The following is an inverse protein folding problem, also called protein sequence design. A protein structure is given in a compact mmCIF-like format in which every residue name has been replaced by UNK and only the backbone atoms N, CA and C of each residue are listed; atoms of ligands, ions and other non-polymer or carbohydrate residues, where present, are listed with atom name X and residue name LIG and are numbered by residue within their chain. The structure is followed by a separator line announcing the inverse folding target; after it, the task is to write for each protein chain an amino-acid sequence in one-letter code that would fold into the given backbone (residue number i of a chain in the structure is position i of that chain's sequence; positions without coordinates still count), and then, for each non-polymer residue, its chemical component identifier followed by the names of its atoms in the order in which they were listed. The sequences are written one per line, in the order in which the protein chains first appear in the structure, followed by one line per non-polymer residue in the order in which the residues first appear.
data_IF_125302440964
#
_entry.id   IF_125302440964
#
_cell.length_a   1.000
_cell.length_b   1.000
_cell.length_c   1.000
_cell.angle_alpha   90.00
_cell.angle_beta   90.00
_cell.angle_gamma   90.00
#
_symmetry.space_group_name_H-M   'P 1'
#
loop_
_entity.id
_entity.type
_entity.pdbx_description
1 polymer ?
#
# COMPACT_ATOMS: atom_id res chain seq x y z
N UNK A 1 18.24 28.76 31.11
CA UNK A 1 18.08 28.96 29.65
C UNK A 1 18.05 27.47 29.12
N UNK A 2 18.95 26.23 29.74
CA UNK A 2 19.41 25.71 29.16
C UNK A 2 18.51 24.51 29.08
N UNK A 3 17.47 24.58 30.59
CA UNK A 3 16.65 23.49 30.86
C UNK A 3 15.56 23.63 30.16
N UNK A 4 15.08 25.01 29.29
CA UNK A 4 14.13 25.03 28.39
C UNK A 4 14.31 24.64 27.26
N UNK A 5 15.48 24.58 26.65
CA UNK A 5 16.24 24.47 25.39
C UNK A 5 15.92 22.74 25.58
N UNK A 6 16.44 22.11 26.55
CA UNK A 6 16.65 20.88 26.16
C UNK A 6 14.79 20.11 26.05
N UNK A 7 14.17 20.66 27.12
CA UNK A 7 12.51 20.20 26.79
C UNK A 7 12.07 20.45 25.70
N UNK A 8 12.39 21.87 25.02
CA UNK A 8 12.07 21.77 23.68
C UNK A 8 12.70 20.92 22.98
N UNK A 9 13.53 20.29 22.82
CA UNK A 9 14.50 19.37 22.02
C UNK A 9 13.62 17.89 22.02
N UNK A 10 13.43 17.35 23.50
CA UNK A 10 13.06 16.45 24.09
C UNK A 10 11.57 16.69 23.58
N UNK A 11 11.01 17.39 23.59
CA UNK A 11 9.54 17.71 22.75
C UNK A 11 9.44 16.97 21.23
N UNK A 12 9.63 17.99 20.92
CA UNK A 12 10.24 17.44 19.65
C UNK A 12 10.80 16.56 18.93
N UNK A 13 11.78 15.51 19.32
CA UNK A 13 12.04 14.32 19.22
C UNK A 13 11.02 13.49 19.43
N UNK A 14 10.29 13.57 21.08
CA UNK A 14 9.44 12.89 21.26
C UNK A 14 7.88 12.94 19.88
N UNK A 15 7.48 13.74 19.89
CA UNK A 15 7.02 14.39 18.15
C UNK A 15 7.32 13.57 17.36
N UNK A 16 8.38 13.53 17.01
CA UNK A 16 9.26 12.82 15.64
C UNK A 16 8.99 11.61 15.35
N UNK A 17 9.60 10.95 16.98
CA UNK A 17 9.39 9.51 17.43
C UNK A 17 7.59 9.23 16.70
N UNK A 18 6.64 9.51 18.07
CA UNK A 18 5.48 9.18 17.62
C UNK A 18 4.89 9.34 16.54
N UNK A 19 5.63 10.54 15.45
CA UNK A 19 4.84 10.25 14.07
C UNK A 19 5.29 9.38 13.43
N UNK A 20 6.65 9.15 13.88
CA UNK A 20 7.06 7.67 12.75
C UNK A 20 6.17 6.42 13.13
N UNK A 21 6.71 6.05 14.50
CA UNK A 21 5.59 4.63 15.11
C UNK A 21 4.38 4.79 14.29
N UNK A 22 3.74 6.17 14.34
CA UNK A 22 1.95 5.67 14.19
C UNK A 22 1.99 5.45 12.49
N UNK A 23 2.83 6.22 11.54
CA UNK A 23 2.74 6.00 10.12
C UNK A 23 3.19 4.50 10.10
N UNK A 24 4.18 3.63 11.10
CA UNK A 24 4.42 2.22 10.78
C UNK A 24 3.50 1.28 10.82
N UNK A 25 2.85 2.29 12.21
CA UNK A 25 1.53 0.89 12.66
C UNK A 25 0.54 1.18 11.87
N UNK A 26 0.54 1.86 11.08
CA UNK A 26 -0.39 2.68 9.97
C UNK A 26 -0.61 1.36 8.64
N UNK A 27 0.58 1.64 8.49
CA UNK A 27 0.94 0.58 7.48
C UNK A 27 0.83 -0.90 7.97
N UNK A 28 1.59 -1.43 8.67
CA UNK A 28 1.63 -2.78 9.22
C UNK A 28 -0.32 -2.76 9.29
N UNK A 29 -0.76 -2.48 10.11
CA UNK A 29 -2.10 -2.86 10.30
C UNK A 29 -3.11 -2.56 9.02
N UNK A 30 -2.96 -1.93 7.78
CA UNK A 30 -3.20 -1.54 6.49
C UNK A 30 -2.69 -2.97 5.78
N UNK A 31 -1.72 -3.15 5.77
CA UNK A 31 -0.92 -4.61 5.36
C UNK A 31 -1.94 -5.77 5.35
N UNK A 32 -1.75 -6.27 6.75
CA UNK A 32 -2.55 -7.17 7.44
C UNK A 32 -3.90 -7.43 7.29
N UNK A 33 -4.49 -6.18 6.85
CA UNK A 33 -6.05 -6.41 6.79
C UNK A 33 -6.23 -6.24 5.03
N UNK A 34 -5.16 -6.18 4.19
CA UNK A 34 -5.33 -5.79 2.26
C UNK A 34 -4.79 -7.41 2.01
N UNK A 35 -3.66 -8.32 3.10
CA UNK A 35 -3.23 -9.53 2.55
C UNK A 35 -3.96 -10.46 2.10
N UNK A 36 -5.28 -11.06 2.53
CA UNK A 36 -6.29 -11.91 1.78
C UNK A 36 -6.93 -11.09 0.48
N UNK A 37 -7.02 -10.14 0.02
CA UNK A 37 -7.42 -9.45 -1.18
C UNK A 37 -6.15 -9.43 -1.77
N UNK A 38 -5.11 -9.90 -1.81
CA UNK A 38 -3.70 -9.48 -2.61
C UNK A 38 -3.42 -10.66 -3.10
N UNK A 39 -3.85 -11.98 -1.90
CA UNK A 39 -3.84 -13.51 -2.19
C UNK A 39 -4.97 -13.80 -3.24
N UNK A 40 -6.25 -13.52 -3.06
CA UNK A 40 -6.79 -13.23 -4.15
C UNK A 40 -6.59 -12.74 -5.56
N UNK A 41 -6.40 -11.45 -5.87
CA UNK A 41 -5.62 -10.82 -7.19
C UNK A 41 -5.13 -12.00 -7.78
N UNK A 42 -3.99 -12.47 -7.07
CA UNK A 42 -2.69 -13.70 -7.38
C UNK A 42 -3.54 -14.59 -7.78
N UNK A 43 -4.14 -15.22 -7.08
CA UNK A 43 -5.02 -16.72 -7.58
C UNK A 43 -5.78 -16.50 -8.76
N UNK A 44 -6.68 -14.87 -9.27
CA UNK A 44 -7.23 -14.81 -10.25
C UNK A 44 -6.01 -14.72 -11.35
N UNK A 45 -5.02 -14.21 -11.13
CA UNK A 45 -3.77 -13.96 -12.18
C UNK A 45 -3.58 -15.32 -12.30
N UNK A 46 -3.50 -16.10 -11.60
CA UNK A 46 -2.44 -17.99 -12.32
C UNK A 46 -4.19 -18.13 -13.01
N UNK A 47 -4.91 -18.23 -12.31
CA UNK A 47 -6.50 -18.57 -13.99
C UNK A 47 -6.21 -18.25 -15.03
N UNK A 48 -5.69 -16.45 -15.32
CA UNK A 48 -5.82 -16.12 -16.59
C UNK A 48 -4.89 -16.41 -17.54
N UNK A 49 -3.16 -16.92 -16.49
CA UNK A 49 -2.38 -17.12 -17.14
C UNK A 49 -2.61 -18.73 -17.71
N UNK A 50 -3.36 -19.67 -17.16
CA UNK A 50 -4.13 -20.91 -17.80
C UNK A 50 -4.74 -20.69 -18.76
N UNK A 51 -5.29 -19.53 -18.92
CA UNK A 51 -6.26 -19.36 -20.31
C UNK A 51 -5.28 -18.51 -21.24
N UNK A 52 -4.09 -18.80 -21.57
CA UNK A 52 -3.57 -18.02 -22.52
C UNK A 52 -3.66 -18.52 -24.03
N UNK A 53 -4.48 -19.23 -24.27
CA UNK A 53 -4.57 -20.30 -25.34
C UNK A 53 -6.36 -19.14 -25.80
N UNK A 54 -6.58 -17.75 -25.24
CA UNK A 54 -8.16 -17.43 -25.23
C UNK A 54 -7.97 -16.35 -24.80
N UNK A 55 -6.58 -15.30 -24.78
CA UNK A 55 -6.19 -13.86 -24.55
C UNK A 55 -7.51 -13.20 -25.27
N UNK A 56 -8.12 -12.74 -24.62
CA UNK A 56 -8.91 -11.00 -25.56
C UNK A 56 -8.69 -9.89 -25.09
N UNK A 57 -8.36 -9.20 -25.60
CA UNK A 57 -7.83 -7.37 -25.18
C UNK A 57 -8.59 -7.08 -23.91
N UNK A 58 -9.43 -7.63 -23.66
CA UNK A 58 -10.24 -7.45 -22.21
C UNK A 58 -9.60 -8.07 -21.23
N UNK A 59 -9.51 -9.46 -21.22
CA UNK A 59 -9.11 -10.11 -20.26
C UNK A 59 -7.48 -9.70 -20.31
N UNK A 60 -6.63 -9.16 -21.40
CA UNK A 60 -5.19 -8.49 -21.10
C UNK A 60 -5.09 -7.32 -20.07
N UNK A 61 -6.22 -6.32 -20.38
CA UNK A 61 -6.86 -4.92 -19.26
C UNK A 61 -7.43 -5.47 -17.88
N UNK A 62 -8.16 -6.28 -18.05
CA UNK A 62 -8.51 -6.87 -16.63
C UNK A 62 -6.86 -7.12 -15.67
N UNK A 63 -5.84 -8.52 -16.78
CA UNK A 63 -4.77 -9.09 -16.24
C UNK A 63 -4.15 -7.92 -15.65
N UNK A 64 -3.50 -6.55 -16.09
CA UNK A 64 -2.75 -5.55 -16.22
C UNK A 64 -3.61 -5.01 -15.01
N UNK A 65 -4.64 -4.75 -14.65
CA UNK A 65 -5.45 -4.06 -13.57
C UNK A 65 -4.93 -4.56 -12.62
N UNK A 66 -4.92 -6.55 -12.52
CA UNK A 66 -4.53 -7.06 -11.19
C UNK A 66 -3.31 -6.88 -10.87
N UNK A 67 -2.46 -7.04 -11.61
CA UNK A 67 -1.23 -6.72 -11.72
C UNK A 67 -0.53 -5.86 -11.42
N UNK A 68 -1.19 -4.67 -11.36
CA UNK A 68 -0.60 -3.43 -11.06
C UNK A 68 -1.59 -2.81 -9.63
N UNK A 69 -2.66 -3.53 -8.33
CA UNK A 69 -3.22 -3.56 -7.77
C UNK A 69 -2.38 -4.52 -6.68
N UNK A 70 -1.96 -5.60 -7.04
CA UNK A 70 -0.93 -6.08 -6.70
C UNK A 70 0.60 -5.31 -6.07
N UNK A 71 0.76 -4.82 -7.32
CA UNK A 71 2.11 -3.97 -7.11
C UNK A 71 1.98 -2.59 -6.14
N UNK A 72 1.00 -2.06 -6.14
CA UNK A 72 0.59 -0.88 -5.31
C UNK A 72 0.94 -1.54 -4.12
N UNK A 73 -0.03 -2.94 -3.52
CA UNK A 73 -0.55 -3.48 -2.47
C UNK A 73 1.29 -3.56 -1.97
N UNK A 74 2.00 -4.26 -2.77
CA UNK A 74 3.67 -4.18 -2.51
C UNK A 74 4.17 -3.27 -2.14
N UNK A 75 4.01 -1.76 -2.80
CA UNK A 75 5.16 -0.89 -2.49
C UNK A 75 4.29 -0.04 -1.14
N UNK A 76 2.73 -0.55 -0.97
CA UNK A 76 2.30 -0.14 0.22
C UNK A 76 3.19 -0.41 1.65
N UNK A 77 3.80 -1.43 1.74
CA UNK A 77 4.54 -1.97 3.08
C UNK A 77 5.74 -1.58 2.91
N UNK A 78 6.45 -0.94 2.25
CA UNK A 78 7.63 -0.60 1.86
C UNK A 78 8.16 1.36 2.44
N UNK A 79 6.78 2.32 2.46
CA UNK A 79 6.40 3.53 2.58
C UNK A 79 7.26 4.21 3.65
N UNK A 80 7.83 5.04 3.48
CA UNK A 80 8.55 5.77 4.43
C UNK A 80 8.05 7.02 5.33
N UNK A 81 7.01 7.71 4.32
CA UNK A 81 6.26 8.78 3.93
C UNK A 81 5.31 9.04 4.08
N UNK A 82 4.61 10.22 4.80
CA UNK A 82 3.17 10.12 4.71
C UNK A 82 2.98 10.68 3.46
N UNK A 83 3.22 11.50 2.29
CA UNK A 83 3.22 11.93 1.32
C UNK A 83 2.94 10.50 0.35
N UNK A 84 3.99 9.59 0.30
CA UNK A 84 3.65 8.34 -0.59
C UNK A 84 2.82 7.47 0.00
N UNK A 85 2.67 7.34 0.82
CA UNK A 85 1.34 6.73 1.73
C UNK A 85 -0.04 7.08 0.97
N UNK A 86 -0.31 8.34 0.94
CA UNK A 86 -1.40 9.13 0.47
C UNK A 86 -1.65 8.76 -0.71
N UNK A 87 -0.88 9.21 -1.60
CA UNK A 87 -0.58 8.51 -3.12
C UNK A 87 -1.04 7.27 -3.59
N UNK A 88 -0.14 6.35 -2.77
CA UNK A 88 -0.49 4.63 -3.14
C UNK A 88 -1.63 4.61 -2.47
N UNK A 89 -2.36 4.78 -1.42
CA UNK A 89 -3.77 4.44 -1.03
C UNK A 89 -4.71 4.76 -1.98
N UNK A 90 -4.77 6.56 -2.72
CA UNK A 90 -5.35 6.65 -3.79
C UNK A 90 -5.45 5.87 -5.02
N UNK A 91 -4.51 5.55 -5.55
CA UNK A 91 -3.99 4.39 -6.20
C UNK A 91 -4.39 3.29 -5.91
N UNK A 92 -4.70 2.90 -5.33
CA UNK A 92 -5.39 1.43 -4.38
C UNK A 92 -6.82 1.45 -4.43
N UNK A 93 -7.19 2.39 -4.00
CA UNK A 93 -9.12 2.98 -3.88
C UNK A 93 -9.29 2.91 -5.36
N UNK A 94 -8.70 3.64 -6.57
CA UNK A 94 -8.79 3.87 -7.69
C UNK A 94 -8.94 2.37 -7.84
N UNK A 95 -7.76 1.52 -8.60
CA UNK A 95 -7.16 0.52 -9.37
C UNK A 95 -8.85 -0.82 -7.97
N UNK A 96 -9.15 -0.64 -6.68
CA UNK A 96 -10.09 -1.34 -6.75
C UNK A 96 -11.17 -1.35 -7.04
N UNK A 97 -11.57 -0.15 -7.49
CA UNK A 97 -12.78 0.13 -8.57
C UNK A 97 -12.58 -0.07 -9.37
N UNK A 98 -11.75 -0.28 -10.32
CA UNK A 98 -11.62 -0.56 -11.51
C UNK A 98 -11.56 -2.09 -11.84
N UNK A 99 -11.53 -2.84 -10.68
CA UNK A 99 -11.26 -4.34 -10.92
C UNK A 99 -12.77 -4.84 -10.49
N UNK A 100 -13.53 -3.90 -9.57
CA UNK A 100 -15.03 -4.33 -8.82
C UNK A 100 -16.23 -3.98 -9.58
#
# INVERSE_FOLDING_TARGET
MDRLLLSRTTIVTNMKTFQSNLLQKSIQYFIIKVNPYKISLQKSLVKIQALSGFATQELNAYQFLLRAQVAVIEKLSKVTTQGELTDLLKTYVYLKKEIQ
#
